data_IF_642125821972
#
_entry.id   IF_642125821972
#
_cell.length_a   1.000
_cell.length_b   1.000
_cell.length_c   1.000
_cell.angle_alpha   90.00
_cell.angle_beta   90.00
_cell.angle_gamma   90.00
#
_symmetry.space_group_name_H-M   'P 1'
#
loop_
_entity.id
_entity.type
_entity.pdbx_description
1 polymer ?
#
# COMPACT_ATOMS: atom_id res chain seq x y z
N UNK A 1 -29.56 20.11 1.37
CA UNK A 1 -28.78 19.51 0.85
C UNK A 1 -27.59 18.79 1.48
N UNK A 2 -27.00 18.03 1.96
CA UNK A 2 -25.61 18.08 2.33
C UNK A 2 -24.70 16.99 1.29
N UNK A 3 -23.60 16.67 1.58
CA UNK A 3 -22.36 16.39 0.89
C UNK A 3 -21.95 15.36 1.93
N UNK A 4 -22.02 14.05 1.64
CA UNK A 4 -20.84 12.93 2.51
C UNK A 4 -19.51 13.28 1.69
N UNK A 5 -18.60 13.47 3.21
CA UNK A 5 -17.23 13.17 2.19
C UNK A 5 -16.61 11.89 3.36
N UNK A 6 -16.68 10.80 2.75
CA UNK A 6 -15.51 9.90 3.50
C UNK A 6 -14.21 9.86 3.22
N UNK A 7 -13.45 9.90 4.30
CA UNK A 7 -12.09 9.51 4.26
C UNK A 7 -11.53 8.33 4.79
N UNK A 8 -9.81 7.73 4.55
CA UNK A 8 -9.58 6.55 4.82
C UNK A 8 -8.88 6.60 6.64
N UNK A 9 -8.76 7.36 6.78
CA UNK A 9 -8.66 8.04 8.45
C UNK A 9 -9.23 9.16 9.40
N UNK A 10 -9.30 8.96 10.28
CA UNK A 10 -10.13 10.17 11.30
C UNK A 10 -9.30 11.24 11.03
N UNK A 11 -7.99 10.93 11.27
CA UNK A 11 -7.22 12.18 11.21
C UNK A 11 -6.82 12.93 9.69
N UNK A 12 -7.09 12.46 8.49
CA UNK A 12 -7.16 12.91 7.57
C UNK A 12 -8.54 13.83 7.69
N UNK A 13 -9.95 12.85 7.68
CA UNK A 13 -11.02 13.47 7.77
C UNK A 13 -11.00 14.80 8.48
N UNK A 14 -10.33 14.70 9.70
CA UNK A 14 -10.07 16.32 10.88
C UNK A 14 -9.79 17.09 9.91
N UNK A 15 -8.67 17.18 9.10
CA UNK A 15 -8.02 17.93 8.01
C UNK A 15 -9.02 18.69 6.75
N UNK A 16 -9.65 17.40 6.14
CA UNK A 16 -10.26 18.00 5.16
C UNK A 16 -11.56 18.31 5.77
N UNK A 17 -12.05 18.31 6.85
CA UNK A 17 -13.07 18.71 7.61
C UNK A 17 -12.94 20.68 7.76
N UNK A 18 -11.98 20.77 8.50
CA UNK A 18 -11.51 22.38 8.68
C UNK A 18 -11.05 22.73 7.55
N UNK A 19 -10.56 22.63 6.58
CA UNK A 19 -10.53 22.91 5.22
C UNK A 19 -11.68 23.50 4.69
N UNK A 20 -12.68 22.67 4.34
CA UNK A 20 -13.59 22.86 3.98
C UNK A 20 -14.91 23.60 5.12
N UNK A 21 -14.65 23.56 6.01
CA UNK A 21 -15.68 24.25 7.03
C UNK A 21 -16.40 23.84 8.15
N UNK A 22 -16.11 22.54 7.78
CA UNK A 22 -17.14 21.58 8.76
C UNK A 22 -16.37 20.94 9.55
N UNK A 23 -16.55 21.96 11.07
CA UNK A 23 -15.81 21.74 12.01
C UNK A 23 -16.44 21.31 13.07
N UNK A 24 -17.96 21.44 13.34
CA UNK A 24 -19.09 20.98 14.36
C UNK A 24 -18.63 19.36 14.64
N UNK A 25 -18.02 18.65 15.48
CA UNK A 25 -17.91 17.23 15.71
C UNK A 25 -19.45 16.44 16.54
N UNK A 26 -19.38 14.95 15.86
CA UNK A 26 -19.71 14.05 16.20
C UNK A 26 -19.86 12.69 16.56
N UNK A 27 -20.46 12.23 16.56
CA UNK A 27 -20.10 10.79 17.14
C UNK A 27 -19.68 9.95 15.69
N UNK A 28 -18.12 9.68 15.20
CA UNK A 28 -18.17 9.00 13.85
C UNK A 28 -18.04 10.24 12.86
N UNK A 29 -18.33 11.36 12.82
CA UNK A 29 -18.07 12.63 11.54
C UNK A 29 -17.97 13.69 12.47
N UNK A 30 -17.65 14.58 11.57
CA UNK A 30 -17.97 15.93 11.30
C UNK A 30 -18.72 16.48 10.17
N UNK A 31 -19.88 17.76 10.77
CA UNK A 31 -20.49 18.68 10.70
C UNK A 31 -20.20 19.89 10.26
N UNK A 32 -20.62 20.73 8.81
CA UNK A 32 -20.84 21.95 9.10
C UNK A 32 -20.61 22.37 7.54
N UNK A 33 -21.53 23.95 7.21
CA UNK A 33 -21.52 24.35 5.71
C UNK A 33 -22.43 23.70 4.68
N UNK A 34 -23.25 22.06 5.12
CA UNK A 34 -23.59 21.57 4.47
C UNK A 34 -22.67 20.17 4.09
N UNK A 35 -21.81 20.29 5.06
CA UNK A 35 -20.94 19.35 4.69
C UNK A 35 -20.80 18.19 5.52
N UNK A 36 -20.71 17.10 5.63
CA UNK A 36 -20.93 15.79 6.16
C UNK A 36 -19.23 15.26 6.09
N UNK A 37 -18.47 14.87 7.28
CA UNK A 37 -17.02 14.58 6.97
C UNK A 37 -16.52 12.83 7.79
N UNK A 38 -16.86 11.91 7.40
CA UNK A 38 -16.35 10.83 8.12
C UNK A 38 -15.57 10.06 7.76
N UNK A 39 -15.37 9.02 8.20
CA UNK A 39 -13.94 8.06 7.95
C UNK A 39 -14.11 6.62 7.84
N UNK A 40 -13.22 5.95 7.19
CA UNK A 40 -13.09 4.92 7.73
C UNK A 40 -11.80 4.15 8.93
N UNK A 41 -11.73 2.62 9.20
CA UNK A 41 -10.66 2.75 9.98
C UNK A 41 -9.48 2.08 9.09
N UNK A 42 -9.46 2.32 8.16
CA UNK A 42 -8.85 1.29 6.72
C UNK A 42 -9.73 0.34 6.78
N UNK A 43 -9.88 -0.77 6.43
CA UNK A 43 -10.83 -1.48 5.70
C UNK A 43 -11.71 -2.04 6.98
N UNK A 44 -12.99 -1.31 7.15
CA UNK A 44 -13.79 -1.91 7.27
C UNK A 44 -14.49 -2.87 6.59
N UNK A 45 -14.26 -3.62 5.95
CA UNK A 45 -14.64 -5.08 5.28
C UNK A 45 -14.15 -5.05 4.81
N UNK A 46 -13.86 -6.77 4.55
CA UNK A 46 -12.95 -7.34 4.30
C UNK A 46 -13.62 -8.83 3.18
N UNK A 47 -12.21 -9.34 2.62
CA UNK A 47 -13.35 -10.95 2.06
C UNK A 47 -13.12 -11.61 3.47
N UNK A 48 -14.39 -12.33 3.05
CA UNK A 48 -15.20 -13.31 4.36
C UNK A 48 -14.02 -14.55 4.64
N UNK A 49 -14.10 -14.88 5.51
CA UNK A 49 -12.94 -16.21 5.72
C UNK A 49 -13.93 -17.45 4.95
N UNK A 50 -12.84 -18.55 4.80
CA UNK A 50 -13.20 -19.37 3.87
C UNK A 50 -14.30 -20.75 4.49
N UNK A 51 -14.48 -20.16 6.28
CA UNK A 51 -15.55 -20.69 6.69
C UNK A 51 -16.76 -20.47 6.25
N UNK A 52 -17.00 -19.48 5.28
CA UNK A 52 -18.45 -18.80 5.62
C UNK A 52 -18.84 -18.78 4.25
N UNK A 53 -17.94 -19.45 3.48
CA UNK A 53 -18.30 -19.76 2.23
C UNK A 53 -18.74 -21.78 2.40
N UNK A 54 -18.08 -22.01 2.67
CA UNK A 54 -18.34 -23.89 3.35
C UNK A 54 -17.88 -24.11 4.96
N UNK A 55 -18.77 -24.81 5.81
CA UNK A 55 -19.00 -25.75 6.91
C UNK A 55 -17.52 -26.29 6.95
N UNK A 56 -17.37 -27.00 5.70
CA UNK A 56 -15.84 -27.82 5.36
C UNK A 56 -14.57 -27.10 5.61
N UNK A 57 -14.71 -25.55 5.34
CA UNK A 57 -13.23 -24.98 5.36
C UNK A 57 -12.78 -24.30 7.01
N UNK A 58 -14.01 -24.76 7.71
CA UNK A 58 -13.46 -24.33 9.50
C UNK A 58 -12.18 -25.27 9.73
N UNK A 59 -11.93 -26.76 9.21
CA UNK A 59 -11.29 -27.33 9.74
C UNK A 59 -10.06 -27.57 8.35
N UNK A 60 -8.77 -26.80 8.99
CA UNK A 60 -8.11 -27.14 7.49
C UNK A 60 -7.36 -28.68 7.46
N UNK A 61 -7.87 -29.01 6.20
CA UNK A 61 -7.43 -29.99 5.48
C UNK A 61 -6.80 -30.16 4.15
N UNK A 62 -6.30 -31.10 3.62
CA UNK A 62 -5.37 -31.08 2.88
C UNK A 62 -6.57 -31.10 1.20
N UNK A 63 -7.16 -32.00 1.51
CA UNK A 63 -8.39 -32.58 0.46
C UNK A 63 -9.13 -31.82 0.23
N UNK A 64 -9.41 -30.55 1.04
CA UNK A 64 -10.62 -29.31 0.97
C UNK A 64 -9.67 -28.48 -0.02
N UNK A 65 -8.33 -28.28 0.05
CA UNK A 65 -7.75 -27.89 -1.72
C UNK A 65 -7.93 -27.50 -2.63
N UNK A 66 -7.71 -26.81 -3.58
CA UNK A 66 -7.85 -25.36 -3.25
C UNK A 66 -9.18 -24.92 -2.91
N UNK A 67 -9.20 -24.01 -2.59
CA UNK A 67 -10.53 -22.89 -1.80
C UNK A 67 -10.62 -21.96 -3.22
N UNK A 68 -11.75 -22.23 -4.22
CA UNK A 68 -12.03 -21.88 -5.18
C UNK A 68 -13.68 -20.97 -5.14
N UNK A 69 -13.78 -19.90 -4.46
CA UNK A 69 -14.86 -19.17 -4.59
C UNK A 69 -15.73 -18.78 -5.62
N UNK A 70 -16.84 -19.45 -6.21
CA UNK A 70 -17.53 -18.93 -7.44
C UNK A 70 -18.05 -17.45 -7.41
N UNK A 71 -18.32 -17.10 -6.29
CA UNK A 71 -18.64 -15.89 -5.02
C UNK A 71 -18.09 -15.46 -4.41
N UNK A 72 -18.26 -13.92 -4.63
CA UNK A 72 -16.86 -13.59 -3.40
C UNK A 72 -18.03 -12.77 -2.49
N UNK A 73 -17.66 -13.11 -1.20
CA UNK A 73 -18.22 -12.98 0.29
C UNK A 73 -17.43 -11.61 0.95
N UNK A 74 -18.23 -10.70 1.71
CA UNK A 74 -17.70 -9.80 2.29
C UNK A 74 -18.17 -9.96 3.40
N UNK A 75 -17.31 -9.26 4.64
CA UNK A 75 -17.80 -9.16 5.80
C UNK A 75 -17.22 -8.29 6.77
N UNK A 76 -17.80 -7.32 7.67
CA UNK A 76 -17.58 -6.80 8.66
C UNK A 76 -15.65 -6.73 9.37
N UNK A 77 -15.25 -6.20 9.00
CA UNK A 77 -13.72 -6.17 10.12
C UNK A 77 -14.07 -6.03 11.70
N UNK A 78 -13.82 -7.36 11.86
CA UNK A 78 -14.06 -7.41 13.62
C UNK A 78 -12.80 -6.45 14.37
N UNK A 79 -14.27 -5.45 15.01
CA UNK A 79 -13.50 -4.74 16.00
C UNK A 79 -14.13 -3.09 15.61
N UNK A 80 -14.30 -3.23 14.19
CA UNK A 80 -14.63 -2.08 13.35
C UNK A 80 -16.57 -1.92 13.56
N UNK A 81 -16.98 -2.13 13.95
CA UNK A 81 -18.99 -2.23 13.44
C UNK A 81 -19.42 -1.26 13.87
N UNK A 82 -18.51 -0.64 14.58
CA UNK A 82 -19.58 0.65 14.98
C UNK A 82 -19.18 2.01 14.06
N UNK A 83 -18.56 2.37 13.44
CA UNK A 83 -17.82 2.98 12.64
C UNK A 83 -18.52 2.79 11.36
N UNK A 84 -18.72 1.53 10.55
CA UNK A 84 -19.22 1.00 10.17
C UNK A 84 -20.72 1.17 9.89
N UNK A 85 -21.40 1.46 11.26
CA UNK A 85 -22.89 1.36 11.52
C UNK A 85 -23.33 2.74 11.31
N UNK A 86 -22.23 4.01 11.56
CA UNK A 86 -22.65 5.54 11.36
C UNK A 86 -22.31 5.34 9.59
N UNK A 87 -21.44 4.80 8.92
CA UNK A 87 -21.14 5.31 7.66
C UNK A 87 -22.50 4.50 6.79
N UNK A 88 -23.05 3.63 7.07
CA UNK A 88 -24.27 2.82 6.85
C UNK A 88 -25.20 4.29 7.22
N UNK A 89 -25.38 4.23 7.96
CA UNK A 89 -26.54 5.73 8.42
C UNK A 89 -26.42 6.94 7.50
N UNK A 90 -25.02 7.37 7.60
CA UNK A 90 -24.97 8.35 7.03
C UNK A 90 -25.24 8.49 5.56
N UNK A 91 -24.84 7.21 5.06
CA UNK A 91 -24.90 7.30 4.02
C UNK A 91 -26.73 7.24 3.37
N UNK A 92 -27.57 6.94 4.10
CA UNK A 92 -28.69 6.74 4.01
C UNK A 92 -29.84 7.88 4.33
N UNK A 93 -28.90 8.91 5.29
CA UNK A 93 -29.83 9.72 5.29
C UNK A 93 -29.86 11.11 4.00
N UNK A 94 -31.62 10.93 4.61
CA UNK A 94 -32.79 11.81 3.34
C UNK A 94 -31.72 12.92 2.66
N UNK A 95 -30.92 14.05 3.62
CA UNK A 95 -30.41 15.07 2.93
C UNK A 95 -28.92 15.18 2.58
N UNK A 96 -28.56 13.52 2.30
CA UNK A 96 -27.36 13.88 1.65
C UNK A 96 -28.10 13.30 0.07
N UNK A 97 -27.25 13.65 -0.40
CA UNK A 97 -27.59 14.47 -1.75
C UNK A 97 -26.40 13.38 -2.48
N UNK A 98 -25.17 13.98 -2.65
CA UNK A 98 -23.96 13.35 -3.05
C UNK A 98 -22.97 12.91 -1.93
N UNK A 99 -22.25 11.91 -2.59
CA UNK A 99 -21.18 11.00 -1.92
C UNK A 99 -19.53 11.41 -2.40
N UNK A 100 -18.70 11.44 -1.52
CA UNK A 100 -17.33 12.16 -2.11
C UNK A 100 -16.69 11.16 -1.32
N UNK A 101 -15.53 10.23 -2.15
CA UNK A 101 -14.73 9.60 -1.77
C UNK A 101 -13.29 10.12 -1.47
N UNK A 102 -12.56 10.22 -0.64
CA UNK A 102 -11.96 11.15 0.21
C UNK A 102 -10.97 10.59 0.68
N UNK A 103 -10.96 8.84 0.32
CA UNK A 103 -9.20 8.08 0.69
C UNK A 103 -8.48 8.18 0.08
N UNK A 104 -7.75 7.88 0.16
CA UNK A 104 -5.70 8.13 -0.06
C UNK A 104 -5.78 8.00 -1.77
N UNK A 105 -5.30 8.62 -2.36
CA UNK A 105 -5.35 8.59 -3.91
C UNK A 105 -4.69 7.75 -4.28
N UNK A 106 -5.30 6.66 -4.74
CA UNK A 106 -4.93 5.25 -5.25
C UNK A 106 -6.10 3.79 -5.38
N UNK A 107 -5.40 3.27 -5.30
CA UNK A 107 -5.89 1.63 -5.19
C UNK A 107 -6.91 1.39 -3.88
N UNK A 108 -6.01 1.49 -3.09
CA UNK A 108 -6.18 0.81 -1.75
C UNK A 108 -7.70 1.80 -1.43
N UNK A 109 -7.39 3.19 -1.25
CA UNK A 109 -8.37 4.59 -1.29
C UNK A 109 -9.62 3.98 -1.87
N UNK A 110 -9.73 3.65 -3.40
CA UNK A 110 -10.21 3.23 -3.93
C UNK A 110 -11.38 1.86 -3.33
N UNK A 111 -10.43 1.10 -2.84
CA UNK A 111 -10.99 -0.22 -2.42
C UNK A 111 -11.68 -0.10 -1.25
N UNK A 112 -11.35 0.35 -0.14
CA UNK A 112 -11.84 0.70 1.02
C UNK A 112 -12.95 1.62 0.34
N UNK A 113 -13.33 2.33 -0.49
CA UNK A 113 -14.26 3.90 -0.05
C UNK A 113 -15.27 2.64 -0.62
N UNK A 114 -14.93 2.10 -2.21
CA UNK A 114 -15.82 1.07 -2.60
C UNK A 114 -16.97 0.01 -1.90
N UNK A 115 -15.86 -0.79 -1.07
CA UNK A 115 -16.55 -2.27 -0.20
C UNK A 115 -17.57 -0.95 0.62
N UNK A 116 -17.45 0.21 1.22
CA UNK A 116 -18.48 0.01 2.07
C UNK A 116 -19.63 0.89 1.44
N UNK A 117 -18.80 1.63 0.48
CA UNK A 117 -20.54 2.12 -0.35
C UNK A 117 -21.30 0.86 -1.15
N UNK A 118 -20.88 0.16 -1.49
CA UNK A 118 -21.71 -1.08 -2.48
C UNK A 118 -22.43 -2.10 -0.92
N UNK A 119 -21.43 -1.98 0.33
CA UNK A 119 -22.18 -3.19 1.50
C UNK A 119 -22.86 -2.03 1.76
N UNK A 120 -23.27 -1.04 1.87
CA UNK A 120 -23.81 -0.10 2.47
C UNK A 120 -25.47 -0.47 1.21
N UNK A 121 -25.10 -0.53 0.34
CA UNK A 121 -26.46 -0.65 -0.82
C UNK A 121 -26.79 0.54 -0.96
N UNK A 122 -25.61 1.62 -1.14
CA UNK A 122 -25.62 3.33 -1.53
C UNK A 122 -25.66 2.94 -2.57
N UNK A 123 -27.40 3.94 -3.47
CA UNK A 123 -26.93 3.82 -5.40
C UNK A 123 -27.00 5.71 -5.27
N UNK A 124 -26.53 6.70 -4.21
CA UNK A 124 -26.79 8.27 -4.21
C UNK A 124 -25.22 8.31 -5.42
N UNK A 125 -25.35 9.58 -6.27
CA UNK A 125 -24.70 9.89 -6.98
C UNK A 125 -22.75 9.65 -6.29
N UNK A 126 -21.64 9.85 -6.75
CA UNK A 126 -20.58 9.38 -6.14
C UNK A 126 -19.36 10.30 -6.92
N UNK A 127 -18.91 11.03 -6.17
CA UNK A 127 -17.31 11.70 -7.35
C UNK A 127 -16.17 11.59 -6.72
N UNK A 128 -14.98 11.38 -6.70
CA UNK A 128 -13.62 11.28 -5.85
C UNK A 128 -12.95 12.80 -6.03
N UNK A 129 -12.62 13.26 -4.25
CA UNK A 129 -11.50 13.81 -4.58
C UNK A 129 -10.21 13.18 -4.13
N UNK A 130 -9.25 13.81 -5.76
CA UNK A 130 -7.99 13.01 -6.06
C UNK A 130 -7.05 14.41 -5.41
N UNK A 131 -6.16 14.31 -4.02
CA UNK A 131 -5.22 15.13 -3.68
C UNK A 131 -3.83 14.47 -3.30
N UNK A 132 -2.78 15.02 -3.32
CA UNK A 132 -1.26 14.56 -3.15
C UNK A 132 -0.45 15.35 -2.15
N UNK A 133 -1.89 16.10 -1.82
CA UNK A 133 -1.26 17.16 -0.22
C UNK A 133 -2.52 17.51 0.59
N UNK A 134 -2.27 17.20 1.77
CA UNK A 134 -2.98 17.54 2.84
C UNK A 134 -3.05 19.34 3.29
N UNK A 135 -2.73 20.20 2.15
CA UNK A 135 -2.45 21.86 2.56
C UNK A 135 -3.99 21.79 2.34
N UNK A 136 -4.50 23.33 3.02
CA UNK A 136 -5.98 23.82 2.58
C UNK A 136 -6.68 24.39 1.48
N UNK A 137 -5.28 24.49 0.73
CA UNK A 137 -5.67 25.19 -0.66
C UNK A 137 -5.42 23.80 -1.51
N UNK A 138 -4.99 22.74 -1.38
CA UNK A 138 -5.14 21.13 -2.22
C UNK A 138 -6.54 20.88 -1.55
N UNK A 139 -6.68 20.88 -0.85
CA UNK A 139 -8.19 20.44 0.06
C UNK A 139 -9.06 21.11 -1.34
N UNK A 140 -9.33 22.58 -1.05
CA UNK A 140 -10.04 23.54 -1.46
C UNK A 140 -10.84 23.01 -3.23
N UNK A 141 -9.02 23.29 -3.81
CA UNK A 141 -9.01 22.98 -5.15
C UNK A 141 -9.66 21.54 -5.70
N UNK A 142 -9.00 20.74 -5.19
CA UNK A 142 -9.10 19.53 -5.06
C UNK A 142 -10.46 19.04 -5.05
N UNK A 143 -11.23 19.23 -4.21
CA UNK A 143 -12.90 19.51 -4.05
C UNK A 143 -13.66 20.17 -4.69
N UNK A 144 -13.15 20.94 -4.98
CA UNK A 144 -14.26 21.95 -6.14
C UNK A 144 -13.66 21.11 -7.62
N UNK A 145 -12.71 20.21 -7.93
CA UNK A 145 -12.16 19.95 -9.04
C UNK A 145 -12.48 18.09 -9.44
N UNK A 146 -13.20 17.56 -8.09
CA UNK A 146 -13.54 16.93 -8.15
C UNK A 146 -14.27 16.01 -9.41
N UNK A 147 -14.00 14.73 -9.77
CA UNK A 147 -14.25 13.69 -11.02
C UNK A 147 -15.79 12.90 -10.66
N UNK A 148 -16.65 12.80 -11.20
CA UNK A 148 -16.60 11.61 -11.13
C UNK A 148 -16.65 10.12 -10.75
N UNK A 149 -17.08 9.62 -9.94
CA UNK A 149 -16.68 8.51 -8.98
C UNK A 149 -16.21 7.28 -10.11
N UNK A 150 -17.15 6.89 -11.38
CA UNK A 150 -17.11 5.85 -12.22
C UNK A 150 -16.10 5.89 -12.99
N UNK A 151 -15.33 7.63 -13.32
CA UNK A 151 -14.00 7.75 -13.85
C UNK A 151 -12.80 6.29 -12.91
N UNK A 152 -13.17 5.97 -11.81
CA UNK A 152 -12.33 5.46 -11.33
C UNK A 152 -12.62 3.81 -11.37
N UNK A 153 -13.00 3.52 -11.89
CA UNK A 153 -13.87 2.10 -12.24
C UNK A 153 -13.11 0.92 -12.51
N UNK A 154 -12.52 1.40 -13.33
CA UNK A 154 -11.06 0.82 -13.95
C UNK A 154 -9.75 0.17 -12.88
N UNK A 155 -9.47 1.65 -11.99
CA UNK A 155 -8.75 1.62 -10.69
C UNK A 155 -9.33 0.47 -9.68
N UNK A 156 -10.43 0.78 -9.39
CA UNK A 156 -11.28 -0.22 -8.15
C UNK A 156 -11.33 -1.68 -9.02
N UNK A 157 -11.65 -1.84 -10.21
CA UNK A 157 -11.35 -3.11 -10.61
C UNK A 157 -9.63 -3.79 -10.30
N UNK A 158 -8.83 -2.93 -10.58
CA UNK A 158 -7.42 -3.62 -10.86
C UNK A 158 -7.13 -3.70 -8.86
N UNK A 159 -7.85 -2.53 -7.95
CA UNK A 159 -7.54 -2.86 -6.93
C UNK A 159 -8.56 -4.16 -5.82
N UNK A 160 -9.80 -4.21 -6.53
CA UNK A 160 -10.14 -5.85 -6.41
C UNK A 160 -10.01 -7.01 -7.01
N UNK A 161 -9.36 -7.25 -7.79
CA UNK A 161 -8.38 -8.06 -8.38
C UNK A 161 -7.04 -8.05 -7.61
N UNK A 162 -6.42 -7.56 -7.34
CA UNK A 162 -5.39 -7.77 -6.44
C UNK A 162 -5.98 -8.04 -5.08
N UNK A 163 -6.69 -7.85 -4.72
CA UNK A 163 -7.15 -8.15 -3.13
C UNK A 163 -7.73 -9.72 -3.49
N UNK A 164 -8.47 -10.06 -4.03
CA UNK A 164 -8.61 -11.52 -5.02
C UNK A 164 -7.84 -12.49 -4.72
N UNK A 165 -6.85 -11.88 -5.30
CA UNK A 165 -5.15 -12.66 -5.26
C UNK A 165 -4.83 -12.85 -4.77
N UNK A 166 -4.82 -11.90 -3.63
CA UNK A 166 -4.10 -11.97 -2.12
C UNK A 166 -4.55 -13.12 -1.33
N UNK A 167 -6.00 -13.18 -1.37
CA UNK A 167 -6.52 -13.87 -0.47
C UNK A 167 -6.90 -15.44 -1.03
N UNK A 168 -6.53 -15.53 -2.50
CA UNK A 168 -6.65 -16.79 -3.28
C UNK A 168 -5.42 -17.46 -2.70
N UNK A 169 -4.65 -16.84 -3.00
CA UNK A 169 -3.20 -17.16 -2.41
C UNK A 169 -2.53 -17.50 -1.29
N UNK A 170 -3.02 -16.74 -0.61
CA UNK A 170 -3.38 -16.34 0.81
C UNK A 170 -4.28 -17.32 1.62
N UNK A 171 -4.80 -17.56 1.61
CA UNK A 171 -5.64 -18.69 2.28
C UNK A 171 -5.54 -20.30 2.05
N UNK A 172 -5.01 -20.69 0.37
CA UNK A 172 -4.88 -22.09 0.13
C UNK A 172 -3.31 -22.23 0.09
N UNK A 173 -2.21 -21.24 0.29
CA UNK A 173 -0.70 -21.26 0.48
C UNK A 173 -0.65 -21.40 1.99
N UNK A 174 -1.17 -21.09 2.66
CA UNK A 174 -1.27 -20.66 4.10
C UNK A 174 -1.86 -21.63 4.79
N UNK A 175 -2.87 -22.58 4.62
CA UNK A 175 -3.69 -24.02 4.22
C UNK A 175 -2.62 -25.01 4.23
N UNK A 176 -2.47 -24.75 2.87
CA UNK A 176 -1.17 -26.19 2.74
C UNK A 176 -0.32 -26.44 3.07
N UNK A 177 0.61 -25.29 3.49
CA UNK A 177 1.79 -25.30 4.24
C UNK A 177 1.59 -25.47 5.82
N UNK A 178 0.36 -25.25 6.07
CA UNK A 178 0.67 -25.58 8.07
C UNK A 178 0.20 -26.77 8.31
N UNK A 179 -0.71 -27.18 6.99
CA UNK A 179 -1.44 -28.82 7.31
C UNK A 179 0.06 -29.48 6.83
N UNK A 180 0.64 -29.59 6.14
CA UNK A 180 2.09 -30.37 5.71
C UNK A 180 2.88 -30.46 7.07
N UNK A 181 3.41 -29.36 7.18
CA UNK A 181 4.31 -28.88 8.43
C UNK A 181 4.16 -29.01 9.86
N UNK A 182 2.51 -29.37 9.88
CA UNK A 182 1.99 -29.00 11.46
C UNK A 182 2.41 -28.03 12.00
N UNK A 183 1.87 -26.67 11.68
CA UNK A 183 2.29 -26.01 11.79
C UNK A 183 1.60 -24.03 11.35
N UNK A 184 1.67 -23.29 12.08
CA UNK A 184 0.71 -22.20 11.75
C UNK A 184 1.65 -21.79 10.88
N UNK A 185 1.97 -21.72 9.38
CA UNK A 185 3.10 -21.30 8.28
C UNK A 185 2.33 -20.05 7.67
N UNK A 186 1.97 -18.97 7.59
CA UNK A 186 0.91 -18.08 7.18
C UNK A 186 2.46 -17.57 5.75
N UNK A 187 1.21 -17.94 4.66
CA UNK A 187 2.46 -17.47 3.38
C UNK A 187 1.38 -16.09 2.93
N UNK A 188 2.26 -15.24 2.10
CA UNK A 188 1.47 -14.46 1.41
C UNK A 188 2.40 -13.27 0.59
N UNK A 189 1.99 -12.78 -0.45
CA UNK A 189 2.77 -12.09 -1.88
C UNK A 189 3.81 -11.20 -1.50
N UNK A 190 3.33 -10.50 -0.18
CA UNK A 190 4.17 -9.79 -0.06
C UNK A 190 5.33 -9.88 1.31
N UNK A 191 4.12 -10.91 2.41
CA UNK A 191 5.13 -11.14 3.77
C UNK A 191 6.24 -12.31 3.20
N UNK A 192 6.02 -13.21 2.53
CA UNK A 192 6.59 -14.44 2.08
C UNK A 192 8.56 -13.93 1.51
N UNK A 193 8.03 -12.96 0.19
CA UNK A 193 9.07 -12.71 -0.48
C UNK A 193 10.11 -11.70 1.27
N UNK A 194 9.27 -10.93 1.31
CA UNK A 194 9.72 -9.63 2.37
C UNK A 194 10.87 -10.40 3.54
N UNK A 195 10.66 -11.45 4.20
CA UNK A 195 10.95 -12.74 5.03
C UNK A 195 12.21 -13.42 4.24
N UNK A 196 12.03 -14.13 3.18
CA UNK A 196 13.33 -14.21 2.56
C UNK A 196 14.18 -13.43 2.32
N UNK A 197 14.05 -12.46 1.75
CA UNK A 197 14.66 -11.20 2.00
C UNK A 197 16.01 -11.15 3.17
N UNK A 198 15.17 -10.99 4.15
CA UNK A 198 15.04 -10.62 5.78
C UNK A 198 16.33 -11.97 5.75
N UNK A 199 15.61 -13.21 5.48
CA UNK A 199 16.62 -14.72 5.62
C UNK A 199 18.06 -14.71 4.51
N UNK A 200 17.48 -14.28 3.42
CA UNK A 200 18.78 -14.49 2.83
C UNK A 200 20.28 -12.89 3.47
N UNK A 201 19.34 -11.94 3.87
CA UNK A 201 20.20 -11.29 4.54
C UNK A 201 21.41 -11.59 5.65
N UNK A 202 20.48 -12.05 6.51
CA UNK A 202 21.14 -12.56 7.38
C UNK A 202 21.83 -13.84 7.75
N UNK A 203 21.53 -14.90 6.45
CA UNK A 203 22.78 -15.73 5.93
C UNK A 203 23.76 -15.44 5.66
N UNK A 204 23.44 -13.80 4.44
CA UNK A 204 25.19 -13.51 4.26
C UNK A 204 25.72 -12.96 5.16
N UNK A 205 25.10 -12.12 6.68
CA UNK A 205 25.54 -11.71 7.84
C UNK A 205 26.63 -12.46 8.16
N UNK A 206 25.72 -14.14 8.48
CA UNK A 206 26.18 -14.99 9.41
C UNK A 206 27.31 -15.66 8.65
N UNK A 207 27.04 -15.87 7.76
CA UNK A 207 28.36 -16.55 6.61
C UNK A 207 29.29 -15.87 6.07
N UNK A 208 29.37 -14.55 6.51
CA UNK A 208 30.42 -13.65 6.22
C UNK A 208 31.69 -14.13 6.14
N UNK A 209 32.91 -14.01 5.39
CA UNK A 209 33.96 -13.95 5.38
C UNK A 209 34.53 -12.65 4.58
N UNK A 210 35.79 -12.08 5.65
CA UNK A 210 36.70 -10.81 5.35
C UNK A 210 37.22 -11.55 4.20
N UNK A 211 37.46 -10.75 3.13
CA UNK A 211 37.84 -10.73 2.08
C UNK A 211 38.61 -9.51 2.00
N UNK A 212 40.23 -9.61 1.77
CA UNK A 212 40.28 -7.96 1.42
C UNK A 212 40.81 -7.92 0.51
N UNK A 213 40.70 -6.54 0.23
CA UNK A 213 40.40 -6.03 -1.01
C UNK A 213 41.35 -4.73 -1.75
N UNK A 214 41.91 -4.35 -2.65
CA UNK A 214 42.46 -2.84 -2.91
C UNK A 214 41.67 -1.83 -3.38
N UNK A 215 42.20 -0.76 -3.33
CA UNK A 215 41.51 0.35 -4.30
C UNK A 215 42.82 1.13 -4.47
N UNK A 216 42.52 1.44 -5.78
CA UNK A 216 43.68 2.24 -6.12
C UNK A 216 42.82 3.73 -6.35
N UNK A 217 43.65 4.84 -5.48
CA UNK A 217 42.92 6.32 -5.90
C UNK A 217 43.74 7.03 -6.86
N UNK A 218 43.34 8.04 -7.74
CA UNK A 218 44.10 8.73 -8.53
C UNK A 218 43.77 10.36 -8.38
N UNK A 219 44.31 10.96 -7.39
CA UNK A 219 44.55 12.44 -7.40
C UNK A 219 45.09 13.04 -8.90
N UNK A 220 44.30 13.88 -9.64
CA UNK A 220 44.90 14.72 -10.87
C UNK A 220 43.96 15.65 -11.43
N UNK A 221 44.45 16.59 -11.06
CA UNK A 221 44.22 18.14 -11.63
C UNK A 221 42.77 18.35 -11.01
N UNK A 222 42.46 17.99 -9.77
CA UNK A 222 41.43 18.45 -9.00
C UNK A 222 39.92 17.62 -9.30
N UNK A 223 40.16 16.51 -9.81
CA UNK A 223 39.90 15.27 -9.82
C UNK A 223 40.28 14.09 -9.35
N UNK A 224 39.44 13.63 -8.29
CA UNK A 224 39.96 12.26 -7.71
C UNK A 224 39.01 11.21 -8.04
N UNK A 225 39.44 10.05 -8.20
CA UNK A 225 38.76 8.64 -8.79
C UNK A 225 39.50 7.60 -8.74
N UNK A 226 38.19 6.65 -8.38
CA UNK A 226 38.79 5.29 -7.20
C UNK A 226 38.61 4.11 -8.81
N UNK A 227 39.48 2.60 -8.20
CA UNK A 227 39.07 2.01 -9.30
C UNK A 227 38.41 0.65 -8.52
N UNK A 228 37.77 -0.01 -9.28
CA UNK A 228 36.63 -1.25 -8.68
C UNK A 228 37.72 -1.76 -7.74
N UNK A 229 36.73 -2.77 -7.08
CA UNK A 229 37.80 -3.50 -5.79
C UNK A 229 38.85 -4.49 -6.43
N UNK A 230 40.05 -4.31 -6.22
CA UNK A 230 40.72 -5.60 -7.25
C UNK A 230 41.43 -6.29 -6.17
N UNK A 231 41.01 -7.90 -5.79
CA UNK A 231 41.31 -8.85 -5.32
C UNK A 231 43.05 -9.31 -4.87
N UNK A 232 43.70 -9.25 -5.91
CA UNK A 232 44.84 -9.40 -6.26
C UNK A 232 45.79 -8.43 -5.87
N UNK A 233 46.63 -8.12 -4.68
CA UNK A 233 47.24 -7.57 -4.61
C UNK A 233 48.39 -6.86 -5.37
N UNK A 234 48.86 -7.70 -6.43
CA UNK A 234 50.47 -7.73 -7.40
C UNK A 234 49.03 -6.58 -8.59
N UNK A 235 48.40 -7.12 -8.92
CA UNK A 235 47.00 -6.31 -9.94
C UNK A 235 47.06 -5.28 -9.67
N UNK A 236 46.69 -5.15 -8.40
CA UNK A 236 46.88 -3.22 -7.90
C UNK A 236 47.60 -2.68 -7.93
N UNK A 237 49.07 -2.98 -7.37
CA UNK A 237 50.03 -2.43 -7.44
C UNK A 237 50.79 -2.41 -8.75
N UNK A 238 50.62 -3.04 -9.96
CA UNK A 238 50.59 -2.96 -11.07
C UNK A 238 49.56 -1.70 -12.13
N UNK A 239 48.41 -1.74 -11.27
CA UNK A 239 47.57 -0.67 -12.20
C UNK A 239 48.19 0.44 -11.01
N UNK A 240 48.34 0.83 -10.01
CA UNK A 240 49.23 2.03 -9.09
C UNK A 240 49.94 2.44 -9.90
N UNK A 241 51.36 1.53 -10.15
CA UNK A 241 52.43 1.65 -10.83
C UNK A 241 52.16 2.53 -12.32
N UNK A 242 51.33 1.94 -13.22
CA UNK A 242 50.66 2.31 -14.46
C UNK A 242 50.13 3.40 -14.41
N UNK A 243 49.25 4.21 -13.53
CA UNK A 243 48.85 5.61 -13.19
C UNK A 243 49.89 6.29 -13.02
N UNK A 244 50.92 5.88 -11.99
CA UNK A 244 51.82 6.78 -12.07
C UNK A 244 52.60 6.81 -12.95
N UNK A 245 53.02 6.25 -13.74
CA UNK A 245 54.21 6.67 -14.54
C UNK A 245 53.35 6.99 -16.53
N UNK A 246 51.64 7.41 -15.97
CA UNK A 246 50.75 7.53 -17.22
C UNK A 246 50.49 9.38 -17.24
N UNK A 247 50.66 9.57 -18.06
CA UNK A 247 49.53 11.08 -18.22
C UNK A 247 47.57 10.43 -18.23
N UNK A 248 47.62 11.09 -17.29
CA UNK A 248 45.34 10.87 -17.00
C UNK A 248 44.99 11.32 -18.36
N UNK A 249 44.55 10.60 -19.13
CA UNK A 249 43.02 11.05 -20.18
C UNK A 249 42.19 10.69 -19.74
N UNK A 250 41.26 11.71 -19.08
CA UNK A 250 39.72 11.42 -18.91
C UNK A 250 39.06 11.72 -20.08
N UNK A 251 38.55 10.04 -20.41
CA UNK A 251 37.93 9.63 -21.64
C UNK A 251 36.28 10.13 -21.43
N UNK A 252 35.90 9.64 -20.31
CA UNK A 252 34.45 9.69 -19.64
C UNK A 252 34.09 9.69 -18.29
N UNK A 253 33.25 10.66 -17.68
CA UNK A 253 32.77 10.49 -16.51
C UNK A 253 31.47 10.05 -16.45
N UNK A 254 31.23 9.70 -15.58
CA UNK A 254 30.16 9.50 -14.90
C UNK A 254 29.68 9.81 -13.91
N UNK A 255 28.70 10.28 -13.70
CA UNK A 255 27.99 10.34 -12.21
C UNK A 255 27.28 9.53 -11.86
N UNK A 256 26.91 8.94 -10.87
CA UNK A 256 26.05 8.12 -10.54
C UNK A 256 25.18 8.91 -9.35
N UNK A 257 23.70 9.37 -9.75
CA UNK A 257 22.75 9.75 -8.59
C UNK A 257 22.82 8.62 -7.30
N UNK A 258 23.31 9.09 -6.29
CA UNK A 258 23.18 8.27 -5.09
C UNK A 258 21.50 7.57 -4.69
N UNK A 259 20.28 7.80 -5.71
CA UNK A 259 19.31 7.61 -6.02
C UNK A 259 19.46 5.76 -6.71
N UNK A 260 20.52 5.47 -7.01
CA UNK A 260 20.65 3.91 -7.72
C UNK A 260 21.23 3.04 -6.82
N UNK A 261 21.96 3.20 -6.07
CA UNK A 261 22.67 2.25 -4.77
C UNK A 261 21.43 1.62 -3.80
#
# INVERSE_FOLDING_TARGET
>A
MSVLIICEKPSVAKTVALALGAAEQKDGYLSGDGLLVSWCIGHLISMADAGSYDERYKKWRYEELPILPQTWKYAPTPGKEKQLAILKELLHRSDVSEVVNGCDAGREGELIFRFVYEQAGCTKPFSRLWISSMEDSAIREGFAGRRAGTEYDALYQSALCRARADWLVGINATRLFSVLYHKTLNVGRVLSPTLNLLVERDGKITMFHKEKYHIVHIGCGGVDAESERISDAAAADTLRTTCEASQAVCCLLYTSDAADE
#
